data_IF_096901465946
#
_entry.id   IF_096901465946
#
_cell.length_a   1.000
_cell.length_b   1.000
_cell.length_c   1.000
_cell.angle_alpha   90.00
_cell.angle_beta   90.00
_cell.angle_gamma   90.00
#
_symmetry.space_group_name_H-M   'P 1'
#
loop_
_entity.id
_entity.type
_entity.pdbx_description
1 polymer ?
#
# COMPACT_ATOMS: atom_id res chain seq x y z
N UNK A 1 -10.51 1.82 16.38
CA UNK A 1 -10.45 3.33 16.08
C UNK A 1 -11.72 3.13 14.68
N UNK A 2 -11.59 2.47 13.36
CA UNK A 2 -12.33 3.05 12.40
C UNK A 2 -13.95 1.97 12.61
N UNK A 3 -14.06 1.45 13.37
CA UNK A 3 -15.95 0.77 13.51
C UNK A 3 -17.07 1.52 12.53
N UNK A 4 -17.06 2.36 12.91
CA UNK A 4 -18.36 3.09 12.42
C UNK A 4 -18.25 4.27 11.43
N UNK A 5 -17.01 3.80 10.93
CA UNK A 5 -16.52 5.09 9.46
C UNK A 5 -17.61 4.12 8.14
N UNK A 6 -18.47 4.58 7.81
CA UNK A 6 -19.40 4.38 6.49
C UNK A 6 -18.35 4.11 5.07
N UNK A 7 -17.62 5.05 4.93
CA UNK A 7 -16.14 5.16 3.89
C UNK A 7 -15.77 4.04 3.99
N UNK A 8 -15.24 3.72 2.17
CA UNK A 8 -13.99 2.60 2.06
C UNK A 8 -12.14 2.54 3.04
N UNK A 9 -11.96 2.48 3.44
CA UNK A 9 -10.88 2.57 4.61
C UNK A 9 -9.55 1.85 3.45
N UNK A 10 -8.57 2.72 3.25
CA UNK A 10 -7.41 2.84 2.62
C UNK A 10 -5.96 2.55 3.60
N UNK A 11 -5.66 1.85 3.78
CA UNK A 11 -4.61 1.54 4.52
C UNK A 11 -2.62 2.05 3.71
N UNK A 12 -2.48 2.81 3.76
CA UNK A 12 -0.72 3.63 3.50
C UNK A 12 -0.16 3.40 4.32
N UNK A 13 1.13 2.66 4.12
CA UNK A 13 2.47 2.65 4.86
C UNK A 13 3.38 3.23 3.96
N UNK A 14 3.93 4.33 4.12
CA UNK A 14 5.02 5.17 3.47
C UNK A 14 6.38 4.90 4.22
N UNK A 15 7.08 5.08 2.89
CA UNK A 15 8.51 5.00 3.58
C UNK A 15 9.45 6.17 2.64
N UNK A 16 10.63 6.43 3.20
CA UNK A 16 11.47 7.31 2.61
C UNK A 16 11.94 7.08 1.37
N UNK A 17 12.56 5.42 1.85
CA UNK A 17 13.62 4.98 0.16
C UNK A 17 12.95 3.43 0.13
N UNK A 18 13.33 2.74 -0.87
CA UNK A 18 12.82 1.57 -1.38
C UNK A 18 14.02 0.44 -0.75
N UNK A 19 15.15 0.82 -0.36
CA UNK A 19 15.58 -0.40 0.62
C UNK A 19 15.30 -0.27 1.99
N UNK A 20 14.45 0.84 2.23
CA UNK A 20 14.04 0.62 3.97
C UNK A 20 12.67 -0.16 3.85
N UNK A 21 11.61 0.18 2.63
CA UNK A 21 10.90 -0.99 2.32
C UNK A 21 10.65 -2.42 2.13
N UNK A 22 11.95 -2.29 1.60
CA UNK A 22 12.28 -3.87 1.14
C UNK A 22 12.74 -5.09 2.33
N UNK A 23 13.06 -4.06 3.93
CA UNK A 23 13.17 -4.75 5.08
C UNK A 23 12.12 -5.28 5.68
N UNK A 24 11.02 -4.73 5.49
CA UNK A 24 9.64 -4.97 6.13
C UNK A 24 8.51 -5.25 5.36
N UNK A 25 9.12 -5.53 3.95
CA UNK A 25 7.78 -6.02 2.33
C UNK A 25 7.56 -7.15 2.87
N UNK A 26 8.25 -7.99 3.87
CA UNK A 26 7.23 -9.28 4.07
C UNK A 26 6.70 -9.52 5.17
N UNK A 27 6.30 -8.31 5.98
CA UNK A 27 5.91 -8.43 7.62
C UNK A 27 4.66 -6.84 7.12
N UNK A 28 4.67 -6.31 6.00
CA UNK A 28 3.07 -5.81 5.02
C UNK A 28 1.89 -6.55 5.01
N UNK A 29 0.75 -6.04 5.57
CA UNK A 29 -0.63 -6.66 5.35
C UNK A 29 -0.75 -6.51 4.09
N UNK A 30 -1.23 -7.73 3.17
CA UNK A 30 -1.99 -7.67 2.16
C UNK A 30 -3.14 -6.84 2.19
N UNK A 31 -3.36 -6.55 0.77
CA UNK A 31 -4.78 -5.64 0.21
C UNK A 31 -4.70 -4.09 0.81
N UNK A 32 -3.44 -3.53 1.47
CA UNK A 32 -2.80 -2.08 1.15
C UNK A 32 -2.07 -1.75 0.43
N UNK A 33 -1.84 -0.33 0.46
CA UNK A 33 -1.17 0.23 -0.35
C UNK A 33 0.23 0.90 0.44
N UNK A 34 1.28 1.00 -0.44
CA UNK A 34 2.50 1.51 -0.24
C UNK A 34 3.20 2.67 -1.04
N UNK A 35 3.50 4.09 -0.19
CA UNK A 35 4.29 5.40 -0.90
C UNK A 35 5.56 5.27 -0.65
N UNK A 36 6.50 5.76 -1.34
CA UNK A 36 7.77 5.91 -0.83
C UNK A 36 8.40 7.20 -1.60
N UNK A 37 8.49 7.87 -0.75
CA UNK A 37 8.83 9.42 -0.67
C UNK A 37 10.11 9.91 -1.91
N UNK A 38 11.04 8.72 -2.23
CA UNK A 38 11.62 8.81 -3.52
C UNK A 38 11.42 8.80 -4.99
N UNK A 39 10.06 7.97 -4.66
CA UNK A 39 8.90 8.17 -5.74
C UNK A 39 7.39 8.74 -5.87
N UNK A 40 7.23 9.40 -5.20
CA UNK A 40 6.32 10.42 -5.25
C UNK A 40 5.15 10.22 -5.69
N UNK A 41 5.39 10.44 -6.57
CA UNK A 41 3.90 10.05 -8.13
C UNK A 41 3.88 8.82 -8.26
N UNK A 42 4.30 7.55 -7.31
CA UNK A 42 4.09 6.26 -7.62
C UNK A 42 3.55 5.93 -6.29
N UNK A 43 3.30 4.61 -6.12
CA UNK A 43 2.22 3.67 -5.47
C UNK A 43 2.11 2.14 -5.74
N UNK A 44 2.72 1.23 -4.78
CA UNK A 44 2.62 0.06 -5.00
C UNK A 44 1.13 -0.70 -4.18
N UNK A 45 0.59 -1.71 -4.84
CA UNK A 45 -0.66 -1.94 -4.29
C UNK A 45 -0.47 -3.96 -4.09
N UNK A 46 -0.80 -3.69 -2.97
CA UNK A 46 0.10 -5.43 -2.25
C UNK A 46 -1.58 -6.38 -2.36
N UNK A 47 -1.24 -7.33 -3.66
CA UNK A 47 -2.10 -8.34 -3.90
C UNK A 47 -3.50 -7.72 -4.21
N UNK A 48 -3.15 -6.80 -4.98
CA UNK A 48 -4.27 -5.81 -5.65
C UNK A 48 -5.20 -6.46 -6.74
N UNK A 49 -5.85 -7.82 -6.51
CA UNK A 49 -6.16 -8.44 -7.71
C UNK A 49 -7.43 -7.45 -8.14
N UNK A 50 -8.26 -6.23 -7.19
CA UNK A 50 -9.11 -5.32 -7.95
C UNK A 50 -8.41 -4.68 -8.87
N UNK A 51 -7.31 -4.49 -8.84
CA UNK A 51 -6.84 -3.59 -9.91
C UNK A 51 -6.00 -3.83 -10.73
N UNK A 52 -6.35 -5.72 -11.40
CA UNK A 52 -5.86 -6.21 -12.65
C UNK A 52 -7.25 -5.98 -13.77
N UNK A 53 -6.16 -4.93 -14.84
CA UNK A 53 -7.00 -4.85 -15.90
C UNK A 53 -7.80 -6.55 -16.64
N UNK A 54 -8.43 -5.67 -17.84
CA UNK A 54 -9.06 -7.44 -18.41
C UNK A 54 -8.05 -8.39 -18.56
N UNK A 55 -7.92 -10.00 -18.55
CA UNK A 55 -7.32 -10.46 -18.73
C UNK A 55 -7.40 -10.83 -20.09
#
# INVERSE_FOLDING_TARGET
MTKNVTAGKIYVTAFLDMKTFKKFSESLAWETEIWIADFPEHMINMNGDKFLGPR
#
